data_IF_862287284487
#
_entry.id   IF_862287284487
#
_cell.length_a   1.000
_cell.length_b   1.000
_cell.length_c   1.000
_cell.angle_alpha   90.00
_cell.angle_beta   90.00
_cell.angle_gamma   90.00
#
_symmetry.space_group_name_H-M   'P 1'
#
loop_
_entity.id
_entity.type
_entity.pdbx_description
1 polymer ?
#
# COMPACT_ATOMS: atom_id res chain seq x y z
N UNK A 1 -14.07 0.76 -24.47
CA UNK A 1 -12.85 1.84 -24.85
C UNK A 1 -12.22 1.93 -23.74
N UNK A 2 -11.40 1.21 -22.90
CA UNK A 2 -11.35 0.93 -21.12
C UNK A 2 -9.53 0.86 -21.36
N UNK A 3 -9.14 2.01 -21.66
CA UNK A 3 -7.59 1.75 -21.90
C UNK A 3 -6.89 3.13 -20.29
N UNK A 4 -8.22 3.86 -20.42
CA UNK A 4 -7.92 5.48 -19.71
C UNK A 4 -7.95 5.76 -18.28
N UNK A 5 -8.72 4.80 -17.78
CA UNK A 5 -8.56 4.71 -16.31
C UNK A 5 -7.63 4.20 -15.24
N UNK A 6 -6.87 3.29 -15.61
CA UNK A 6 -5.37 3.21 -15.16
C UNK A 6 -4.25 3.88 -14.72
N UNK A 7 -4.30 5.05 -16.17
CA UNK A 7 -3.83 6.38 -15.81
C UNK A 7 -3.93 7.30 -15.05
N UNK A 8 -4.67 7.62 -14.05
CA UNK A 8 -5.41 8.37 -13.02
C UNK A 8 -5.56 7.83 -11.90
N UNK A 9 -4.99 6.81 -11.12
CA UNK A 9 -4.50 6.11 -9.95
C UNK A 9 -3.28 6.77 -9.41
N UNK A 10 -3.21 7.75 -8.48
CA UNK A 10 -2.30 8.31 -7.53
C UNK A 10 -1.26 7.87 -6.91
N UNK A 11 -0.21 7.07 -7.79
CA UNK A 11 0.76 6.38 -7.72
C UNK A 11 1.59 7.17 -8.20
N UNK A 12 2.75 7.76 -7.38
CA UNK A 12 3.98 8.13 -7.65
C UNK A 12 4.79 7.05 -7.77
N UNK A 13 5.75 7.72 -8.71
CA UNK A 13 6.75 6.78 -9.52
C UNK A 13 7.68 5.95 -8.28
N UNK A 14 8.05 6.37 -7.04
CA UNK A 14 8.73 5.81 -6.42
C UNK A 14 8.07 4.64 -5.54
N UNK A 15 6.79 4.29 -6.05
CA UNK A 15 6.08 3.40 -5.30
C UNK A 15 5.93 1.72 -5.69
N UNK A 16 7.05 1.27 -5.35
CA UNK A 16 7.22 0.16 -6.38
C UNK A 16 6.09 -1.55 -6.38
N UNK A 17 5.64 -1.37 -4.74
CA UNK A 17 4.49 -2.08 -4.26
C UNK A 17 3.16 -2.01 -5.04
N UNK A 18 2.68 -0.55 -4.73
CA UNK A 18 1.97 0.00 -5.03
C UNK A 18 1.90 0.07 -6.75
N UNK A 19 2.81 0.08 -7.45
CA UNK A 19 2.53 -0.02 -9.20
C UNK A 19 1.95 -1.19 -9.39
N UNK A 20 3.00 -2.15 -8.75
CA UNK A 20 3.06 -3.70 -8.94
C UNK A 20 1.83 -4.03 -8.52
N UNK A 21 1.04 -3.95 -7.51
CA UNK A 21 -0.05 -4.24 -7.41
C UNK A 21 -0.95 -4.04 -8.23
N UNK A 22 -0.97 -2.84 -8.89
CA UNK A 22 -2.48 -2.01 -9.96
C UNK A 22 -1.73 -2.93 -11.09
N UNK A 23 -0.42 -3.14 -11.67
CA UNK A 23 -0.05 -4.19 -12.76
C UNK A 23 -1.04 -5.34 -12.60
N UNK A 24 -0.91 -6.46 -11.06
CA UNK A 24 -1.56 -7.40 -10.76
C UNK A 24 -3.35 -6.87 -10.96
N UNK A 25 -3.80 -5.71 -10.41
CA UNK A 25 -5.16 -5.85 -10.74
C UNK A 25 -5.45 -6.01 -12.18
N UNK A 26 -4.72 -4.41 -12.54
CA UNK A 26 -5.45 -4.61 -13.92
C UNK A 26 -5.08 -5.98 -15.07
N UNK A 27 -3.91 -6.89 -14.47
CA UNK A 27 -4.21 -8.12 -14.95
C UNK A 27 -5.71 -9.05 -14.63
N UNK A 28 -5.53 -9.29 -13.55
CA UNK A 28 -7.01 -10.08 -12.62
C UNK A 28 -7.98 -9.26 -13.08
N UNK A 29 -8.62 -8.10 -13.40
CA UNK A 29 -9.55 -7.82 -14.21
C UNK A 29 -9.45 -8.21 -15.33
N UNK A 30 -8.13 -8.24 -16.65
CA UNK A 30 -8.19 -8.30 -17.71
C UNK A 30 -8.74 -10.05 -18.12
N UNK A 31 -8.17 -10.70 -17.25
CA UNK A 31 -8.25 -12.29 -17.61
C UNK A 31 -9.72 -12.90 -16.72
N UNK A 32 -10.40 -12.34 -15.72
CA UNK A 32 -11.34 -12.69 -14.95
C UNK A 32 -12.29 -11.69 -14.83
N UNK A 33 -12.63 -10.59 -14.94
CA UNK A 33 -13.22 -9.65 -14.78
C UNK A 33 -13.50 -9.20 -12.87
N UNK A 34 -12.59 -9.96 -12.48
CA UNK A 34 -12.72 -9.76 -10.71
C UNK A 34 -11.20 -9.88 -9.78
N UNK A 35 -11.43 -9.05 -9.51
CA UNK A 35 -10.17 -8.64 -8.76
C UNK A 35 -10.44 -8.41 -7.26
N UNK A 36 -9.74 -9.84 -6.54
CA UNK A 36 -10.02 -9.95 -5.29
C UNK A 36 -8.58 -9.11 -4.89
N UNK A 37 -8.83 -8.70 -3.00
CA UNK A 37 -8.04 -8.03 -2.96
C UNK A 37 -7.16 -8.99 -2.09
N UNK A 38 -5.72 -8.44 -2.01
CA UNK A 38 -4.68 -9.41 -1.58
C UNK A 38 -4.81 -9.85 -0.05
N UNK A 39 -4.14 -10.57 0.35
CA UNK A 39 -4.09 -10.97 1.43
C UNK A 39 -2.93 -10.27 2.25
N UNK A 40 -3.52 -9.23 3.15
CA UNK A 40 -2.40 -7.54 4.15
C UNK A 40 -2.53 -8.26 4.65
N UNK A 41 -0.92 -9.17 5.62
CA UNK A 41 -1.39 -9.71 6.93
C UNK A 41 -0.42 -8.30 7.52
N UNK A 42 -1.10 -8.05 8.63
CA UNK A 42 -0.94 -6.68 9.60
C UNK A 42 0.98 -7.19 10.10
N UNK A 43 1.93 -6.37 9.72
CA UNK A 43 3.17 -5.90 10.04
C UNK A 43 3.10 -5.75 11.15
N UNK A 44 2.87 -7.03 12.66
CA UNK A 44 3.29 -6.09 14.07
C UNK A 44 4.36 -5.28 14.10
N UNK A 45 3.93 -3.93 14.88
CA UNK A 45 4.88 -3.33 15.27
C UNK A 45 5.75 -3.41 16.23
N UNK A 46 7.28 -3.79 15.98
CA UNK A 46 7.95 -4.09 16.84
C UNK A 46 8.22 -3.00 17.79
N UNK A 47 9.16 -3.92 19.07
CA UNK A 47 9.37 -2.71 20.27
C UNK A 47 10.26 -1.78 19.52
N UNK A 48 10.95 -1.33 18.94
CA UNK A 48 11.86 -0.06 18.50
C UNK A 48 11.22 -0.43 16.75
N UNK A 49 10.73 1.00 16.27
CA UNK A 49 10.32 1.06 14.85
C UNK A 49 11.41 1.77 14.19
N UNK A 50 11.92 1.77 12.88
CA UNK A 50 12.72 2.09 11.80
C UNK A 50 11.93 2.74 11.39
N UNK A 51 12.73 3.78 10.28
CA UNK A 51 11.97 4.50 9.14
C UNK A 51 11.73 3.23 8.26
N UNK A 52 12.21 2.21 7.57
CA UNK A 52 12.02 1.18 7.14
C UNK A 52 10.61 0.64 7.39
N UNK A 53 10.46 0.05 8.58
CA UNK A 53 9.09 -0.29 9.00
C UNK A 53 7.70 0.67 8.85
N UNK A 54 7.71 2.17 9.19
CA UNK A 54 7.05 3.04 8.37
C UNK A 54 7.02 3.16 7.25
N UNK A 55 7.75 2.34 6.13
CA UNK A 55 7.95 2.53 4.74
C UNK A 55 6.90 1.70 4.11
N UNK A 56 7.33 0.34 4.93
CA UNK A 56 6.52 -0.74 4.57
C UNK A 56 4.81 -0.56 4.84
N UNK A 57 4.81 -0.68 5.88
CA UNK A 57 3.13 -0.11 6.23
C UNK A 57 3.15 1.24 5.40
N UNK A 58 3.19 2.10 4.72
CA UNK A 58 2.77 3.28 4.05
C UNK A 58 2.74 2.33 2.65
N UNK A 59 3.80 1.37 2.32
CA UNK A 59 3.75 0.83 0.65
C UNK A 59 2.42 -0.12 0.81
N UNK A 60 1.70 -0.84 1.88
CA UNK A 60 0.62 -1.36 2.43
C UNK A 60 -0.67 -0.44 2.54
N UNK A 61 -0.72 0.33 3.18
CA UNK A 61 -1.78 1.25 2.78
C UNK A 61 -1.93 1.90 1.64
N UNK A 62 -1.14 2.22 0.81
CA UNK A 62 -1.25 2.70 -0.76
C UNK A 62 -1.72 1.25 -1.49
N UNK A 63 -1.32 -0.05 -1.44
CA UNK A 63 -1.98 -0.92 -2.26
C UNK A 63 -3.79 -1.30 -1.72
N UNK A 64 -4.13 -0.77 -0.56
CA UNK A 64 -5.18 -1.07 -0.16
C UNK A 64 -6.24 0.18 -0.87
N UNK A 65 -5.24 1.68 -0.66
CA UNK A 65 -5.88 2.69 -1.19
C UNK A 65 -6.71 2.93 -2.91
N UNK A 66 -5.38 2.42 -3.69
CA UNK A 66 -5.26 1.85 -5.05
C UNK A 66 -6.77 0.76 -5.14
N UNK A 67 -6.79 -0.32 -4.40
CA UNK A 67 -7.80 -1.28 -4.69
C UNK A 67 -9.43 -0.49 -4.13
N UNK A 68 -9.42 -0.10 -3.14
CA UNK A 68 -10.71 1.14 -2.76
C UNK A 68 -11.11 1.80 -4.11
N UNK A 69 -9.86 2.95 -4.96
CA UNK A 69 -10.07 3.68 -5.86
C UNK A 69 -10.61 3.35 -7.07
N UNK A 70 -9.92 1.54 -7.26
CA UNK A 70 -10.60 0.86 -8.08
C UNK A 70 -11.92 0.51 -8.12
N UNK A 71 -12.35 0.12 -6.62
CA UNK A 71 -13.64 -0.61 -6.25
C UNK A 71 -14.57 1.08 -6.35
N UNK A 72 -14.82 2.02 -6.24
CA UNK A 72 -15.54 2.70 -6.46
C UNK A 72 -15.36 3.58 -8.21
N UNK A 73 -15.23 2.74 -9.30
CA UNK A 73 -15.02 2.64 -10.26
C UNK A 73 -15.67 1.25 -10.92
N UNK A 74 -15.65 0.27 -10.47
CA UNK A 74 -16.20 -0.69 -10.90
C UNK A 74 -16.07 -1.83 -9.58
N UNK A 75 -17.18 -1.56 -9.00
CA UNK A 75 -17.94 -2.07 -7.92
C UNK A 75 -18.18 -3.39 -8.51
N UNK A 76 -18.42 -3.87 -9.63
CA UNK A 76 -18.87 -5.09 -9.73
C UNK A 76 -17.56 -6.25 -9.73
N UNK A 77 -16.57 -5.76 -10.49
CA UNK A 77 -15.37 -6.49 -10.26
C UNK A 77 -14.31 -6.30 -9.33
N UNK A 78 -14.34 -5.65 -7.88
CA UNK A 78 -13.65 -5.49 -6.63
C UNK A 78 -14.52 -5.63 -5.78
N UNK A 79 -15.08 -6.81 -5.52
CA UNK A 79 -15.97 -7.30 -4.52
C UNK A 79 -15.53 -7.14 -3.32
N UNK A 80 -14.37 -6.93 -2.56
CA UNK A 80 -13.67 -6.67 -1.47
C UNK A 80 -13.72 -5.10 -0.78
N UNK A 81 -14.63 -4.54 -1.42
CA UNK A 81 -13.95 -2.76 -0.76
C UNK A 81 -14.17 -2.99 0.38
N UNK A 82 -14.87 -3.42 1.08
CA UNK A 82 -14.97 -3.36 2.82
C UNK A 82 -13.87 -3.66 3.72
N UNK A 83 -13.23 -5.02 2.83
CA UNK A 83 -12.07 -5.28 3.26
C UNK A 83 -10.93 -4.43 3.25
N UNK A 84 -10.74 -3.75 1.95
CA UNK A 84 -9.69 -2.93 1.30
C UNK A 84 -9.61 -1.69 1.99
N UNK A 85 -11.32 -1.22 2.62
CA UNK A 85 -11.00 0.01 3.50
C UNK A 85 -10.80 -0.36 4.83
N UNK A 86 -11.01 -1.74 5.44
CA UNK A 86 -11.29 -2.12 6.50
C UNK A 86 -9.31 -2.32 6.65
N UNK A 87 -8.59 -2.58 6.30
CA UNK A 87 -7.27 -2.52 6.08
C UNK A 87 -6.28 -1.48 5.50
N UNK A 88 -7.44 -0.49 5.05
CA UNK A 88 -6.71 0.88 4.66
C UNK A 88 -6.38 1.91 6.00
N UNK A 89 -7.91 1.79 7.05
CA UNK A 89 -7.71 2.03 8.53
C UNK A 89 -6.75 1.83 9.16
N UNK A 90 -6.75 0.47 9.44
CA UNK A 90 -5.98 0.12 10.36
C UNK A 90 -4.33 0.44 10.15
N UNK A 91 -4.15 0.13 8.88
CA UNK A 91 -2.95 0.73 8.53
C UNK A 91 -2.24 1.88 9.15
N UNK A 92 -3.50 2.77 8.46
CA UNK A 92 -3.07 4.21 8.90
C UNK A 92 -3.34 4.89 10.29
N UNK A 93 -4.13 3.88 11.14
CA UNK A 93 -3.61 3.98 12.97
C UNK A 93 -2.61 3.39 13.26
N UNK A 94 -1.94 2.29 12.56
CA UNK A 94 -0.11 1.60 12.92
C UNK A 94 0.56 2.78 12.55
N UNK A 95 0.20 3.70 11.61
CA UNK A 95 1.10 4.70 10.60
C UNK A 95 1.54 5.52 11.79
N UNK A 96 -0.18 5.67 12.24
CA UNK A 96 -0.41 7.11 12.95
C UNK A 96 0.18 6.73 14.78
N UNK A 97 0.62 5.71 15.15
CA UNK A 97 1.32 5.05 16.21
C UNK A 97 2.48 4.60 15.89
N UNK A 98 3.10 4.41 14.95
CA UNK A 98 4.34 4.08 14.92
C UNK A 98 5.53 5.39 15.26
N UNK A 99 4.42 6.73 14.16
CA UNK A 99 5.07 8.12 14.00
C UNK A 99 4.97 9.07 15.92
N UNK A 100 4.43 7.97 16.22
CA UNK A 100 4.57 8.92 17.72
C UNK A 100 5.30 7.75 18.58
N UNK A 101 6.27 7.09 18.14
CA UNK A 101 7.34 6.45 18.62
C UNK A 101 8.78 7.54 18.44
N UNK A 102 9.98 7.17 19.16
CA UNK A 102 10.79 8.02 18.24
C UNK A 102 11.69 6.81 17.61
N UNK A 103 11.80 7.35 16.53
CA UNK A 103 11.99 6.70 15.67
C UNK A 103 13.67 6.22 15.97
N UNK A 104 14.10 4.99 16.09
CA UNK A 104 15.53 4.10 15.70
C UNK A 104 15.85 4.05 14.68
N UNK A 105 17.19 5.10 15.12
CA UNK A 105 18.00 5.48 13.96
C UNK A 105 18.42 3.77 13.66
N UNK A 106 18.59 3.54 12.16
CA UNK A 106 19.25 2.55 12.14
C UNK A 106 20.85 2.42 11.52
N UNK A 107 21.78 1.79 12.59
CA UNK A 107 23.09 2.26 12.17
C UNK A 107 23.15 2.23 10.81
N UNK A 108 22.45 2.27 9.82
CA UNK A 108 22.70 2.01 8.43
C UNK A 108 22.90 3.85 7.96
N UNK A 109 22.61 4.67 8.94
CA UNK A 109 22.83 6.07 8.39
C UNK A 109 24.14 6.67 9.09
N UNK A 110 25.04 5.84 9.73
CA UNK A 110 26.61 6.19 10.34
C UNK A 110 27.87 6.24 8.85
N UNK A 111 27.26 6.70 7.79
CA UNK A 111 28.13 5.69 7.02
C UNK A 111 28.55 7.03 5.62
N UNK A 112 28.31 8.02 5.79
CA UNK A 112 29.03 8.95 5.01
C UNK A 112 29.41 10.37 5.39
N UNK A 113 30.47 10.31 6.44
CA UNK A 113 31.01 11.51 6.93
C UNK A 113 32.27 10.50 7.33
N UNK A 114 33.39 10.55 6.83
CA UNK A 114 34.40 10.40 6.94
C UNK A 114 35.26 10.24 5.63
N UNK A 115 35.68 11.81 5.18
CA UNK A 115 36.64 12.28 4.81
C UNK A 115 36.89 11.85 2.71
#
# INVERSE_FOLDING_TARGET
GDKLVSCQAPVAAQEAMALTALHGFARSFAETGVVNFPSVSPVDLPARISSRHIFELEELHKVADVYVWLEGRFPDSFPDGRIARQTRQELSDRIGQALRQPLCMSADDEGDDQL
#
